data_IF_879675071311
#
_entry.id   IF_879675071311
#
_cell.length_a   1.000
_cell.length_b   1.000
_cell.length_c   1.000
_cell.angle_alpha   90.00
_cell.angle_beta   90.00
_cell.angle_gamma   90.00
#
_symmetry.space_group_name_H-M   'P 1'
#
loop_
_entity.id
_entity.type
_entity.pdbx_description
1 polymer ?
#
# COMPACT_ATOMS: atom_id res chain seq x y z
N UNK A 1 0.74 13.26 -24.09
CA UNK A 1 1.33 12.33 -23.27
C UNK A 1 1.58 12.54 -22.25
N UNK A 2 0.98 11.82 -20.91
CA UNK A 2 0.68 12.42 -19.60
C UNK A 2 1.49 12.07 -18.95
N UNK A 3 2.06 13.02 -18.07
CA UNK A 3 3.20 13.04 -16.71
C UNK A 3 3.07 12.81 -16.14
N UNK A 4 2.27 11.66 -14.95
CA UNK A 4 1.61 11.05 -14.26
C UNK A 4 2.28 9.72 -13.37
N UNK A 5 3.16 8.82 -14.21
CA UNK A 5 3.38 8.03 -13.59
C UNK A 5 4.81 8.34 -12.95
N UNK A 6 5.08 8.84 -11.43
CA UNK A 6 5.87 8.95 -10.43
C UNK A 6 5.40 7.74 -9.34
N UNK A 7 6.68 6.41 -9.63
CA UNK A 7 5.81 5.67 -8.38
C UNK A 7 6.65 5.93 -7.09
N UNK A 8 5.74 6.44 -5.84
CA UNK A 8 6.29 6.96 -5.10
C UNK A 8 7.58 6.37 -4.48
N UNK A 9 7.92 5.00 -4.55
CA UNK A 9 9.36 4.46 -4.28
C UNK A 9 10.36 5.76 -4.77
N UNK A 10 10.32 6.54 -5.93
CA UNK A 10 11.08 7.25 -6.93
C UNK A 10 10.63 8.49 -6.06
N UNK A 11 9.69 9.21 -5.44
CA UNK A 11 9.35 10.14 -4.94
C UNK A 11 9.92 10.18 -3.83
N UNK A 12 9.88 8.90 -2.48
CA UNK A 12 11.30 8.47 -1.20
C UNK A 12 12.54 8.84 -1.85
N UNK A 13 12.75 8.05 -2.79
CA UNK A 13 14.06 8.33 -3.09
C UNK A 13 14.30 9.65 -3.46
N UNK A 14 14.03 10.44 -4.73
CA UNK A 14 13.90 11.84 -4.67
C UNK A 14 13.87 12.96 -3.40
N UNK A 15 13.22 12.48 -2.26
CA UNK A 15 12.36 13.17 -0.95
C UNK A 15 14.26 12.86 0.00
N UNK A 16 14.92 11.37 -0.46
CA UNK A 16 16.00 11.67 0.94
C UNK A 16 17.30 11.99 0.45
N UNK A 17 16.77 12.18 -1.35
CA UNK A 17 18.04 12.55 -2.05
C UNK A 17 18.32 13.99 -1.63
N UNK A 18 16.72 14.82 -1.73
CA UNK A 18 16.86 16.16 -1.35
C UNK A 18 17.32 16.74 -0.30
N UNK A 19 16.84 15.43 0.99
CA UNK A 19 16.63 15.66 2.41
C UNK A 19 18.26 15.64 2.68
N UNK A 20 19.61 14.84 2.17
CA UNK A 20 20.74 14.94 2.34
C UNK A 20 21.20 16.07 1.66
N UNK A 21 21.04 16.34 0.72
CA UNK A 21 21.70 17.62 0.26
C UNK A 21 21.48 18.55 0.98
N UNK A 22 20.33 19.27 1.70
CA UNK A 22 19.68 20.27 2.23
C UNK A 22 20.48 19.79 3.71
N UNK A 23 20.64 18.70 4.57
CA UNK A 23 21.44 18.55 5.32
C UNK A 23 22.58 19.01 5.30
N UNK A 24 23.57 18.99 4.26
CA UNK A 24 24.96 19.71 4.31
C UNK A 24 24.73 20.94 3.57
N UNK A 25 23.67 21.68 3.45
CA UNK A 25 23.49 23.12 3.00
C UNK A 25 23.58 23.33 1.58
N UNK A 26 23.93 22.11 0.49
CA UNK A 26 24.43 22.09 -0.86
C UNK A 26 22.85 22.87 -1.50
N UNK A 27 23.53 23.97 -2.51
CA UNK A 27 22.16 24.18 -3.27
C UNK A 27 21.95 23.36 -4.42
N UNK A 28 20.67 23.51 -4.86
CA UNK A 28 20.57 22.53 -6.12
C UNK A 28 21.50 22.65 -7.21
N UNK A 29 21.96 23.98 -7.38
CA UNK A 29 22.94 24.38 -9.00
C UNK A 29 24.18 23.68 -8.30
N UNK A 30 24.69 23.61 -7.05
CA UNK A 30 25.96 23.23 -6.95
C UNK A 30 26.24 21.91 -6.72
N UNK A 31 24.60 21.09 -6.66
CA UNK A 31 24.66 19.76 -6.60
C UNK A 31 24.82 19.22 -7.86
N UNK A 32 23.97 19.90 -8.77
CA UNK A 32 23.84 19.66 -10.11
C UNK A 32 25.26 19.68 -11.13
N UNK A 33 26.23 20.54 -10.71
CA UNK A 33 26.95 21.03 -11.08
C UNK A 33 28.20 19.73 -11.02
N UNK A 34 28.26 19.46 -9.51
CA UNK A 34 29.24 17.84 -9.30
C UNK A 34 28.90 17.06 -9.62
N UNK A 35 27.62 16.70 -10.16
CA UNK A 35 27.26 15.44 -11.15
C UNK A 35 27.29 15.91 -12.40
N UNK A 36 27.57 16.67 -12.90
CA UNK A 36 27.76 17.38 -14.22
C UNK A 36 26.03 17.45 -15.25
N UNK A 37 25.52 17.54 -14.38
CA UNK A 37 23.99 17.67 -14.57
C UNK A 37 23.31 18.88 -14.56
N UNK A 38 22.35 18.91 -16.02
CA UNK A 38 21.61 20.31 -15.68
C UNK A 38 20.59 20.89 -14.35
N UNK A 39 19.90 21.31 -13.81
CA UNK A 39 19.63 21.85 -12.24
C UNK A 39 18.16 21.57 -12.89
N UNK A 40 17.56 21.41 -13.83
CA UNK A 40 16.34 20.81 -14.28
C UNK A 40 16.06 19.30 -13.76
N UNK A 41 17.69 18.70 -14.51
CA UNK A 41 17.51 16.74 -14.04
C UNK A 41 17.29 16.67 -13.07
N UNK A 42 18.60 17.29 -12.25
CA UNK A 42 18.38 17.04 -10.90
C UNK A 42 17.15 17.12 -9.84
N UNK A 43 16.29 18.70 -10.22
CA UNK A 43 14.97 18.62 -9.49
C UNK A 43 14.30 17.75 -10.07
N UNK A 44 14.20 17.22 -11.30
CA UNK A 44 13.11 16.02 -11.43
C UNK A 44 13.29 14.90 -10.62
N UNK A 45 14.78 14.12 -10.87
CA UNK A 45 15.49 13.33 -9.90
C UNK A 45 14.89 13.38 -8.30
N UNK A 46 15.13 14.81 -7.70
CA UNK A 46 14.46 14.94 -6.12
C UNK A 46 12.91 15.04 -5.98
N UNK A 47 12.19 15.39 -7.08
CA UNK A 47 10.88 15.18 -7.39
C UNK A 47 10.47 14.10 -7.40
N UNK A 48 11.56 13.24 -7.75
CA UNK A 48 10.59 11.41 -8.35
C UNK A 48 10.08 11.66 -9.26
N UNK A 49 10.40 12.80 -10.21
CA UNK A 49 10.09 12.80 -11.98
C UNK A 49 10.62 12.12 -12.78
N UNK A 50 11.51 11.54 -12.46
CA UNK A 50 12.41 10.95 -13.54
C UNK A 50 12.41 9.63 -13.46
N UNK A 51 12.37 9.00 -14.98
CA UNK A 51 12.11 7.49 -15.20
C UNK A 51 13.25 6.63 -14.51
N UNK A 52 14.65 6.88 -14.66
CA UNK A 52 15.27 5.76 -13.92
C UNK A 52 16.60 6.56 -13.14
N UNK A 53 17.01 6.06 -12.02
CA UNK A 53 18.33 6.84 -11.90
C UNK A 53 19.61 5.46 -11.83
N UNK A 54 20.91 5.65 -12.52
CA UNK A 54 21.62 4.41 -12.63
C UNK A 54 21.96 4.54 -11.30
N UNK A 55 22.49 3.20 -10.72
CA UNK A 55 22.95 3.04 -9.78
C UNK A 55 24.46 3.18 -9.08
N UNK A 56 25.24 3.78 -10.51
CA UNK A 56 26.54 4.40 -10.96
C UNK A 56 26.42 5.93 -10.41
N UNK A 57 24.81 6.36 -10.82
CA UNK A 57 24.83 7.91 -10.80
C UNK A 57 23.92 7.98 -9.49
N UNK A 58 23.36 7.52 -8.51
CA UNK A 58 23.11 7.01 -7.15
C UNK A 58 24.15 7.01 -6.54
N UNK A 59 25.09 6.28 -6.76
CA UNK A 59 26.85 6.29 -5.52
C UNK A 59 27.64 7.89 -5.56
N UNK A 60 27.23 8.27 -6.92
CA UNK A 60 27.98 9.86 -6.91
C UNK A 60 27.26 10.94 -6.37
N UNK A 61 25.89 10.81 -5.88
CA UNK A 61 25.33 11.76 -5.06
C UNK A 61 25.35 11.47 -3.72
N UNK A 62 25.22 9.84 -2.85
CA UNK A 62 25.82 9.55 -2.27
C UNK A 62 27.09 9.68 -1.75
N UNK A 63 27.96 9.89 -2.37
CA UNK A 63 29.52 10.46 -1.95
C UNK A 63 29.35 12.24 -1.92
N UNK A 64 28.71 12.61 -2.77
CA UNK A 64 28.54 14.10 -2.90
C UNK A 64 27.49 14.26 -1.39
N UNK A 65 27.15 14.19 -0.91
CA UNK A 65 26.05 14.10 0.04
C UNK A 65 26.28 13.76 1.55
N UNK A 66 27.45 12.72 1.63
CA UNK A 66 28.28 11.99 2.91
C UNK A 66 27.20 11.04 2.77
N UNK A 67 26.73 10.40 2.54
CA UNK A 67 25.55 9.39 3.35
C UNK A 67 26.10 8.46 3.61
N UNK A 68 26.11 8.28 4.97
CA UNK A 68 26.47 6.66 5.73
C UNK A 68 26.50 5.12 5.00
N UNK A 69 27.08 4.07 5.04
CA UNK A 69 27.12 3.00 4.24
C UNK A 69 25.77 2.56 4.83
N UNK A 70 24.90 2.56 5.82
CA UNK A 70 23.68 1.94 6.29
C UNK A 70 22.83 3.16 5.62
N UNK A 71 22.89 4.10 5.44
CA UNK A 71 21.43 4.56 4.92
C UNK A 71 22.18 4.41 3.25
N UNK A 72 23.37 4.67 2.82
CA UNK A 72 23.67 4.29 1.43
C UNK A 72 23.02 2.70 0.99
N UNK A 73 22.79 1.79 1.79
CA UNK A 73 22.13 0.39 1.29
C UNK A 73 20.59 0.60 0.87
N UNK A 74 20.19 1.74 1.87
CA UNK A 74 19.08 1.69 2.02
C UNK A 74 18.42 2.73 0.76
N UNK A 75 18.97 3.48 0.07
CA UNK A 75 19.25 3.87 -0.94
C UNK A 75 19.35 3.29 -2.24
N UNK A 76 20.19 2.68 -2.15
CA UNK A 76 20.75 1.56 -3.53
C UNK A 76 19.38 0.23 -3.53
N UNK A 77 18.77 0.20 -2.09
CA UNK A 77 17.60 -0.86 -2.23
C UNK A 77 16.51 -0.07 -2.90
N UNK A 78 15.78 1.42 -2.68
CA UNK A 78 14.94 2.29 -3.05
C UNK A 78 15.15 2.06 -4.52
N UNK A 79 16.24 2.32 -5.35
CA UNK A 79 16.98 2.81 -6.60
C UNK A 79 16.63 1.31 -7.27
N UNK A 80 16.89 0.12 -6.48
CA UNK A 80 17.10 -0.95 -7.28
C UNK A 80 15.49 -1.36 -7.22
N UNK A 81 14.61 -1.12 -6.36
CA UNK A 81 13.00 -1.72 -6.35
C UNK A 81 12.51 -0.45 -7.28
N UNK A 82 13.17 0.58 -7.82
CA UNK A 82 12.62 1.47 -8.80
C UNK A 82 12.76 0.82 -10.20
N UNK A 83 14.07 0.25 -10.43
CA UNK A 83 14.51 -0.14 -11.55
C UNK A 83 14.19 -2.16 -11.75
N UNK A 84 13.94 -2.81 -10.80
CA UNK A 84 13.22 -3.74 -11.10
C UNK A 84 12.09 -3.84 -11.02
N UNK A 85 11.69 -4.86 -11.95
CA UNK A 85 10.45 -5.65 -13.00
C UNK A 85 9.50 -5.58 -11.42
N UNK A 86 9.05 -4.83 -10.87
CA UNK A 86 8.00 -4.81 -10.08
C UNK A 86 6.90 -5.76 -10.31
N UNK A 87 6.92 -7.39 -9.80
CA UNK A 87 6.12 -8.42 -9.71
C UNK A 87 4.82 -8.07 -10.20
N UNK A 88 4.09 -6.14 -8.98
CA UNK A 88 3.25 -6.59 -9.55
C UNK A 88 2.40 -5.45 -11.30
N UNK A 89 3.56 -5.60 -11.59
CA UNK A 89 3.68 -4.51 -13.41
C UNK A 89 3.28 -6.11 -14.02
N UNK A 90 3.31 -6.99 -13.70
CA UNK A 90 2.16 -8.05 -14.55
C UNK A 90 1.10 -8.49 -14.68
N UNK A 91 0.23 -7.38 -13.48
CA UNK A 91 -0.98 -7.06 -13.33
C UNK A 91 -1.54 -5.68 -13.68
N UNK A 92 -0.93 -5.22 -14.38
CA UNK A 92 -1.15 -4.01 -15.12
C UNK A 92 -2.81 -4.09 -15.46
N UNK A 93 -3.74 -3.16 -14.46
CA UNK A 93 -4.98 -2.53 -14.50
C UNK A 93 -5.93 -3.08 -13.69
N UNK A 94 -5.63 -4.09 -13.04
CA UNK A 94 -6.04 -5.05 -12.29
C UNK A 94 -5.59 -4.54 -10.55
N UNK A 95 -4.24 -3.83 -10.14
CA UNK A 95 -4.52 -2.98 -9.22
C UNK A 95 -4.25 -1.61 -9.15
N UNK A 96 -5.44 -1.14 -8.64
CA UNK A 96 -5.15 0.51 -8.33
C UNK A 96 -4.01 1.33 -8.38
N UNK A 97 -3.66 2.30 -9.17
CA UNK A 97 -2.49 2.40 -9.65
C UNK A 97 -1.90 3.42 -8.23
N UNK A 98 -2.56 3.79 -6.91
CA UNK A 98 -2.38 4.24 -5.34
C UNK A 98 -1.84 3.07 -4.48
N UNK A 99 -2.62 1.70 -4.74
CA UNK A 99 -1.68 0.61 -4.30
C UNK A 99 -0.77 -0.13 -4.37
N UNK A 100 -0.21 0.10 -5.96
CA UNK A 100 1.48 -0.17 -6.21
C UNK A 100 2.60 0.50 -5.62
N UNK A 101 1.81 1.51 -4.94
CA UNK A 101 3.03 2.74 -3.84
C UNK A 101 3.07 1.56 -2.99
N UNK A 102 1.87 1.04 -2.45
CA UNK A 102 1.71 0.81 -1.00
C UNK A 102 2.74 -0.95 -0.89
N UNK A 103 2.11 -1.52 -1.67
CA UNK A 103 2.82 -2.47 -1.93
C UNK A 103 4.81 -2.35 -2.06
N UNK A 104 5.08 -1.58 -3.10
CA UNK A 104 6.76 -1.37 -2.99
C UNK A 104 6.86 -1.01 -1.02
N UNK A 105 6.03 -0.04 -1.02
CA UNK A 105 6.77 0.25 0.90
C UNK A 105 6.52 -0.80 1.72
N UNK A 106 5.55 -1.57 1.20
CA UNK A 106 5.48 -2.89 2.41
C UNK A 106 6.07 -3.83 1.55
N UNK A 107 6.90 -4.36 0.92
CA UNK A 107 7.80 -5.17 0.50
C UNK A 107 8.95 -4.71 0.73
N UNK A 108 8.99 -3.48 1.56
CA UNK A 108 10.67 -2.77 1.97
C UNK A 108 10.53 -3.13 3.31
N UNK A 109 9.18 -3.21 4.05
CA UNK A 109 9.15 -2.88 5.54
C UNK A 109 9.64 -4.42 6.00
N UNK A 110 11.39 -3.59 7.14
CA UNK A 110 11.17 -4.61 7.86
C UNK A 110 10.47 -5.27 9.04
N UNK A 111 9.33 -4.13 9.95
CA UNK A 111 8.27 -4.72 10.50
C UNK A 111 6.81 -3.54 9.84
N UNK A 112 6.00 -4.25 10.51
CA UNK A 112 5.00 -3.93 10.26
C UNK A 112 3.85 -3.72 11.19
N UNK A 113 2.90 -2.59 11.57
CA UNK A 113 2.10 -2.61 12.63
C UNK A 113 0.25 -2.51 11.36
N UNK A 114 -0.52 -3.43 11.96
CA UNK A 114 -1.40 -3.36 11.19
C UNK A 114 -2.80 -3.43 12.21
N UNK A 115 -3.70 -2.68 12.44
CA UNK A 115 -4.68 -2.13 12.66
C UNK A 115 -6.23 -2.22 11.19
N UNK A 116 -6.79 -3.47 11.63
CA UNK A 116 -8.14 -3.12 10.68
C UNK A 116 -9.12 -3.60 11.06
N UNK A 117 -9.83 -3.07 11.51
CA UNK A 117 -11.16 -3.56 12.72
C UNK A 117 -11.84 -4.53 12.25
N UNK A 118 -12.70 -4.39 11.05
CA UNK A 118 -13.67 -5.51 10.14
C UNK A 118 -13.14 -6.43 9.66
N UNK A 119 -11.94 -6.45 9.36
CA UNK A 119 -11.68 -7.64 8.21
C UNK A 119 -10.04 -8.10 8.34
N UNK A 120 -9.78 -9.55 8.55
CA UNK A 120 -8.46 -9.96 8.49
C UNK A 120 -7.38 -9.31 7.60
N UNK A 121 -6.38 -9.03 8.02
CA UNK A 121 -5.41 -8.16 7.40
C UNK A 121 -4.72 -8.73 5.69
N UNK A 122 -4.74 -8.47 4.69
CA UNK A 122 -4.56 -9.08 3.31
C UNK A 122 -2.89 -10.34 3.89
N UNK A 123 -2.21 -9.84 4.44
CA UNK A 123 -1.37 -10.60 4.95
C UNK A 123 -1.98 -12.06 5.49
N UNK A 124 -2.47 -11.43 6.01
CA UNK A 124 -3.22 -13.15 7.13
C UNK A 124 -4.40 -13.55 6.43
N UNK A 125 -4.72 -13.14 5.27
CA UNK A 125 -6.08 -14.24 4.28
C UNK A 125 -5.66 -15.36 3.99
N UNK A 126 -6.92 -16.02 4.14
CA UNK A 126 -6.61 -17.13 3.01
C UNK A 126 -6.82 -17.03 1.65
N UNK A 127 -6.73 -17.48 0.41
CA UNK A 127 -7.07 -17.52 -0.73
C UNK A 127 -8.81 -17.41 -1.09
N UNK A 128 -9.17 -18.13 -0.16
CA UNK A 128 -11.06 -18.13 -0.22
C UNK A 128 -11.26 -17.14 0.70
N UNK A 129 -10.78 -16.77 1.35
CA UNK A 129 -11.26 -15.17 2.27
C UNK A 129 -11.29 -13.90 1.15
N UNK A 130 -10.06 -14.43 0.44
CA UNK A 130 -10.06 -12.70 -0.20
C UNK A 130 -10.62 -13.37 -1.36
N UNK A 131 -10.51 -14.17 -1.99
CA UNK A 131 -11.79 -14.04 -2.97
C UNK A 131 -13.53 -13.85 -2.71
N UNK A 132 -13.65 -14.14 -1.65
CA UNK A 132 -14.77 -13.72 -1.59
C UNK A 132 -14.87 -12.20 -1.58
N UNK A 133 -13.99 -11.84 -0.89
CA UNK A 133 -14.06 -10.08 -0.34
C UNK A 133 -13.61 -9.61 -2.27
N UNK A 134 -13.04 -10.15 -2.85
CA UNK A 134 -12.79 -9.78 -4.20
C UNK A 134 -14.10 -9.64 -5.27
N UNK A 135 -14.95 -10.77 -5.15
CA UNK A 135 -16.09 -11.06 -5.53
C UNK A 135 -16.73 -9.83 -5.15
N UNK A 136 -17.40 -10.09 -3.92
CA UNK A 136 -18.14 -8.81 -3.65
C UNK A 136 -18.01 -7.50 -3.77
N UNK A 137 -16.26 -7.09 -4.19
CA UNK A 137 -16.37 -6.21 -5.39
C UNK A 137 -16.17 -5.89 -6.57
N UNK A 138 -16.24 -6.92 -7.19
CA UNK A 138 -16.60 -7.14 -8.25
C UNK A 138 -17.61 -8.20 -8.97
N UNK A 139 -18.71 -7.63 -8.64
CA UNK A 139 -19.75 -8.97 -8.99
C UNK A 139 -19.82 -9.47 -10.18
N UNK A 140 -19.40 -8.63 -11.24
CA UNK A 140 -19.29 -8.55 -12.60
C UNK A 140 -18.26 -9.25 -13.16
N UNK A 141 -17.18 -9.62 -12.73
CA UNK A 141 -16.04 -10.45 -12.84
C UNK A 141 -16.19 -11.47 -13.57
N UNK A 142 -15.10 -11.90 -14.57
CA UNK A 142 -15.25 -13.76 -14.42
C UNK A 142 -14.25 -14.01 -13.43
N UNK A 143 -14.79 -15.73 -13.43
CA UNK A 143 -13.48 -16.50 -12.11
C UNK A 143 -12.13 -16.66 -12.71
N UNK A 144 -11.90 -15.76 -13.32
CA UNK A 144 -10.21 -15.59 -14.20
C UNK A 144 -9.81 -14.35 -14.18
N UNK A 145 -10.56 -13.32 -13.80
CA UNK A 145 -10.31 -11.59 -13.45
C UNK A 145 -10.32 -12.12 -12.29
N UNK A 146 -11.14 -12.54 -11.98
CA UNK A 146 -11.43 -12.48 -10.04
C UNK A 146 -9.88 -12.96 -9.66
N UNK A 147 -9.97 -14.22 -9.99
CA UNK A 147 -8.12 -15.05 -9.63
C UNK A 147 -7.06 -14.27 -10.18
N UNK A 148 -7.22 -13.39 -11.14
CA UNK A 148 -5.77 -12.17 -11.16
C UNK A 148 -5.80 -11.30 -10.02
N UNK A 149 -7.31 -10.80 -9.61
CA UNK A 149 -7.08 -9.77 -8.43
C UNK A 149 -6.60 -10.85 -6.84
N UNK A 150 -6.87 -11.96 -6.98
CA UNK A 150 -6.39 -12.60 -5.68
C UNK A 150 -5.03 -13.21 -5.51
N UNK A 151 -4.07 -13.29 -6.81
CA UNK A 151 -3.06 -13.54 -6.92
C UNK A 151 -2.07 -12.81 -6.53
N UNK A 152 -1.94 -11.55 -6.37
CA UNK A 152 -1.25 -10.26 -5.83
C UNK A 152 -1.20 -10.60 -4.21
N UNK A 153 -2.32 -10.07 -3.97
CA UNK A 153 -2.61 -10.54 -2.67
C UNK A 153 -1.94 -11.65 -1.95
N UNK A 154 -2.39 -12.84 -2.67
CA UNK A 154 -1.45 -14.07 -2.01
C UNK A 154 0.42 -14.22 -2.32
N UNK A 155 0.49 -13.13 -3.05
CA UNK A 155 1.98 -12.94 -3.15
C UNK A 155 2.79 -12.05 -2.10
N UNK A 156 2.40 -10.82 -1.75
CA UNK A 156 2.16 -10.67 -1.27
C UNK A 156 2.71 -10.87 0.24
N UNK A 157 2.25 -12.34 0.85
CA UNK A 157 2.41 -12.96 2.15
C UNK A 157 3.77 -13.75 2.15
N UNK A 158 4.69 -13.43 0.78
CA UNK A 158 5.92 -14.01 1.00
C UNK A 158 6.66 -13.24 1.83
N UNK A 159 6.53 -12.12 1.79
CA UNK A 159 6.56 -10.69 2.98
C UNK A 159 7.05 -11.62 4.90
N UNK A 160 6.13 -11.79 5.09
CA UNK A 160 6.54 -12.68 6.26
C UNK A 160 6.49 -13.71 6.41
N UNK A 161 5.98 -14.70 5.04
CA UNK A 161 6.48 -16.18 4.69
C UNK A 161 7.88 -16.57 4.27
N UNK A 162 8.92 -15.56 4.23
CA UNK A 162 10.08 -16.15 2.93
C UNK A 162 11.21 -16.36 4.00
N UNK A 163 12.19 -17.35 3.90
CA UNK A 163 12.94 -17.91 4.75
C UNK A 163 14.11 -16.99 5.15
N UNK A 164 14.58 -16.36 4.44
CA UNK A 164 15.62 -14.76 4.56
C UNK A 164 14.52 -13.38 5.06
N UNK A 165 15.43 -13.17 6.18
CA UNK A 165 14.93 -12.07 6.74
C UNK A 165 13.01 -11.72 6.51
N UNK A 166 12.04 -12.66 6.94
CA UNK A 166 10.80 -12.27 6.98
C UNK A 166 10.48 -10.84 7.86
N UNK A 167 9.72 -10.30 7.20
CA UNK A 167 9.26 -9.01 7.49
C UNK A 167 8.66 -8.99 9.26
N UNK A 168 8.56 -8.26 10.32
CA UNK A 168 8.29 -8.44 11.71
C UNK A 168 6.38 -7.79 11.29
N UNK A 169 5.50 -8.64 12.05
CA UNK A 169 4.67 -8.32 11.35
C UNK A 169 3.55 -8.22 12.92
N UNK A 170 3.06 -7.34 13.69
CA UNK A 170 2.19 -7.17 14.47
C UNK A 170 0.90 -6.77 14.00
N UNK A 171 -0.62 -7.29 14.25
CA UNK A 171 -1.77 -7.16 13.84
C UNK A 171 -2.47 -7.14 15.51
N UNK A 172 -2.85 -6.02 15.55
CA UNK A 172 -4.15 -5.84 16.27
C UNK A 172 -5.80 -6.01 15.97
N UNK A 173 -6.38 -7.04 16.04
CA UNK A 173 -7.44 -7.61 15.09
C UNK A 173 -8.65 -7.37 16.61
N UNK A 174 -9.95 -6.35 15.66
CA UNK A 174 -11.06 -6.81 16.53
C UNK A 174 -11.97 -8.17 16.68
N UNK A 175 -12.30 -8.69 17.81
CA UNK A 175 -13.04 -9.62 17.91
C UNK A 175 -13.61 -10.12 17.26
N UNK A 176 -14.70 -9.39 16.74
CA UNK A 176 -15.39 -9.18 15.36
C UNK A 176 -15.18 -9.15 13.63
N UNK A 177 -14.14 -9.38 13.67
CA UNK A 177 -13.39 -9.90 12.57
C UNK A 177 -13.21 -11.22 12.69
N UNK A 178 -13.47 -11.71 13.83
CA UNK A 178 -13.13 -13.49 13.90
C UNK A 178 -14.71 -13.97 13.89
N UNK A 179 -15.77 -13.21 14.28
CA UNK A 179 -17.43 -13.37 14.41
C UNK A 179 -17.78 -13.63 12.82
N UNK A 180 -17.57 -12.57 12.24
CA UNK A 180 -18.13 -12.12 10.90
C UNK A 180 -18.39 -13.24 10.08
N UNK A 181 -18.98 -14.24 9.49
CA UNK A 181 -18.82 -14.85 8.67
C UNK A 181 -18.48 -14.54 7.23
N UNK A 182 -17.23 -14.69 6.87
CA UNK A 182 -17.19 -14.49 5.31
C UNK A 182 -16.91 -15.73 4.39
N UNK A 183 -18.34 -15.98 3.29
CA UNK A 183 -17.68 -17.06 2.57
C UNK A 183 -18.30 -18.27 2.79
N UNK A 184 -18.97 -17.81 4.26
CA UNK A 184 -19.53 -19.52 5.07
C UNK A 184 -18.95 -19.49 5.84
N UNK A 185 -19.80 -20.10 6.91
CA UNK A 185 -18.46 -21.20 7.53
C UNK A 185 -17.07 -22.05 7.63
N UNK A 186 -17.56 -22.68 6.56
CA UNK A 186 -16.02 -23.83 5.72
C UNK A 186 -14.86 -22.38 5.70
N UNK A 187 -14.98 -21.86 4.52
CA UNK A 187 -13.97 -20.53 4.80
C UNK A 187 -13.90 -20.02 5.54
N UNK A 188 -14.57 -19.44 6.30
CA UNK A 188 -14.20 -18.57 7.92
C UNK A 188 -13.40 -19.21 8.87
N UNK A 189 -13.44 -20.89 8.44
CA UNK A 189 -12.87 -21.78 9.97
C UNK A 189 -11.44 -22.07 9.30
N UNK A 190 -11.46 -22.54 8.07
CA UNK A 190 -10.36 -22.26 7.51
C UNK A 190 -9.36 -21.03 7.70
N UNK A 191 -9.83 -19.53 7.67
CA UNK A 191 -9.20 -18.72 7.90
C UNK A 191 -9.00 -18.57 9.33
N UNK A 192 -9.51 -18.92 10.42
CA UNK A 192 -9.39 -18.80 11.68
C UNK A 192 -8.15 -19.63 11.85
N UNK A 193 -7.99 -21.29 11.47
CA UNK A 193 -7.01 -21.63 11.76
C UNK A 193 -5.98 -20.81 10.73
N UNK A 194 -5.80 -20.76 9.77
CA UNK A 194 -4.89 -19.80 9.44
C UNK A 194 -4.11 -18.69 10.43
N UNK A 195 -5.19 -17.88 10.48
CA UNK A 195 -4.74 -16.91 11.41
C UNK A 195 -4.23 -17.44 12.89
N UNK A 196 -4.54 -18.40 13.33
CA UNK A 196 -4.39 -19.12 14.66
C UNK A 196 -2.62 -19.52 14.22
N UNK A 197 -2.36 -20.62 13.55
CA UNK A 197 -1.10 -21.14 12.96
C UNK A 197 -0.27 -19.97 12.81
N UNK A 198 -0.61 -19.01 11.94
CA UNK A 198 0.35 -17.46 11.55
C UNK A 198 0.56 -16.87 12.80
N UNK A 199 -0.07 -16.99 13.98
CA UNK A 199 0.22 -16.24 15.12
C UNK A 199 1.36 -16.77 15.85
N UNK A 200 1.38 -18.46 15.45
CA UNK A 200 2.94 -19.44 15.71
C UNK A 200 4.24 -19.00 15.38
N UNK A 201 4.41 -18.16 14.90
CA UNK A 201 5.83 -17.58 14.21
C UNK A 201 6.11 -16.38 14.79
N UNK A 202 7.73 -16.75 15.06
CA UNK A 202 8.31 -16.14 15.70
C UNK A 202 8.56 -14.43 15.53
N UNK A 203 8.38 -14.10 13.92
CA UNK A 203 7.95 -13.15 13.55
C UNK A 203 6.84 -12.39 13.55
N UNK A 204 5.53 -12.82 14.06
CA UNK A 204 4.02 -12.77 13.39
C UNK A 204 3.00 -12.78 14.85
N UNK A 205 2.66 -11.47 15.05
CA UNK A 205 2.13 -11.10 16.59
C UNK A 205 0.37 -11.11 15.80
N UNK A 206 -0.24 -11.65 16.94
CA UNK A 206 -1.99 -11.17 16.21
C UNK A 206 -2.33 -11.34 17.89
N UNK A 207 -2.88 -10.16 17.97
CA UNK A 207 -3.23 -9.49 18.98
C UNK A 207 -5.01 -9.67 18.81
N UNK A 208 -6.14 -10.02 19.70
CA UNK A 208 -7.29 -9.60 19.56
C UNK A 208 -7.91 -8.73 20.93
N UNK A 209 -8.27 -7.64 20.07
CA UNK A 209 -8.73 -6.42 21.18
C UNK A 209 -10.81 -6.67 21.05
N UNK A 210 -11.28 -7.52 22.87
CA UNK A 210 -12.50 -7.91 22.63
C UNK A 210 -13.12 -7.03 22.81
N UNK A 211 -14.55 -7.83 22.60
CA UNK A 211 -15.57 -6.41 22.65
C UNK A 211 -15.79 -5.82 24.06
N UNK A 212 -15.18 -6.66 25.36
CA UNK A 212 -14.95 -6.21 26.28
C UNK A 212 -13.96 -4.90 26.43
N UNK A 213 -13.08 -5.21 26.08
CA UNK A 213 -12.26 -4.06 25.92
C UNK A 213 -12.70 -2.47 25.44
N UNK A 214 -13.94 -2.34 25.49
CA UNK A 214 -14.77 -1.07 24.49
C UNK A 214 -14.21 -0.38 23.56
N UNK A 215 -14.49 0.69 23.16
CA UNK A 215 -14.30 1.27 21.67
C UNK A 215 -12.48 1.83 21.85
N UNK A 216 -11.38 1.56 21.36
CA UNK A 216 -10.39 2.12 21.07
C UNK A 216 -10.17 3.43 21.23
N UNK A 217 -9.40 4.38 21.76
CA UNK A 217 -9.26 5.63 21.27
C UNK A 217 -8.49 6.33 20.22
N UNK A 218 -8.89 6.83 19.27
CA UNK A 218 -8.24 7.72 18.02
C UNK A 218 -9.29 7.58 16.70
N UNK A 219 -8.76 8.51 15.77
CA UNK A 219 -9.67 8.79 14.68
C UNK A 219 -10.39 7.21 14.22
N UNK A 220 -11.44 7.42 14.63
CA UNK A 220 -12.39 6.04 13.68
C UNK A 220 -12.29 6.54 12.53
N UNK A 221 -12.08 5.62 11.35
CA UNK A 221 -13.05 5.67 10.18
C UNK A 221 -14.28 5.75 10.52
N UNK A 222 -15.11 6.85 10.23
CA UNK A 222 -16.17 7.41 10.29
C UNK A 222 -16.89 6.26 9.02
N UNK A 223 -18.01 6.43 10.38
CA UNK A 223 -19.56 6.24 8.98
C UNK A 223 -19.92 6.74 8.07
N UNK A 224 -20.40 5.94 7.07
CA UNK A 224 -20.59 6.51 6.07
C UNK A 224 -22.04 6.01 5.29
N UNK A 225 -22.68 6.73 4.84
CA UNK A 225 -24.16 7.00 4.34
C UNK A 225 -24.21 6.84 2.81
N UNK A 226 -24.92 5.68 2.08
CA UNK A 226 -25.11 5.94 0.58
C UNK A 226 -26.17 6.48 0.27
N UNK A 227 -26.31 7.61 0.10
CA UNK A 227 -27.68 8.03 -0.78
C UNK A 227 -28.15 7.81 -1.97
N UNK A 228 -29.58 7.10 -2.06
CA UNK A 228 -29.58 6.79 -3.44
C UNK A 228 -31.21 7.28 -3.68
N UNK A 229 -31.32 7.93 -4.70
CA UNK A 229 -32.58 8.84 -5.36
C UNK A 229 -33.75 7.78 -5.76
N UNK A 230 -34.87 8.21 -6.31
CA UNK A 230 -35.51 7.64 -7.41
C UNK A 230 -35.19 7.70 -8.46
N UNK A 231 -35.55 6.82 -8.92
CA UNK A 231 -35.13 7.03 -10.72
C UNK A 231 -36.86 7.37 -11.15
N UNK A 232 -36.14 7.95 -12.74
CA UNK A 232 -36.97 8.56 -13.19
C UNK A 232 -37.70 7.14 -14.36
N UNK A 233 -38.24 7.96 -14.95
CA UNK A 233 -39.74 6.75 -15.88
C UNK A 233 -38.63 5.97 -16.81
N UNK A 234 -37.49 6.53 -17.23
CA UNK A 234 -36.56 6.05 -18.40
C UNK A 234 -35.34 5.27 -16.88
N UNK A 235 -35.13 5.09 -15.85
CA UNK A 235 -34.38 4.73 -15.10
C UNK A 235 -33.35 5.20 -14.58
N UNK A 236 -33.15 6.91 -15.20
CA UNK A 236 -31.71 7.50 -14.78
C UNK A 236 -32.64 7.99 -13.31
N UNK A 237 -31.26 8.04 -12.48
CA UNK A 237 -31.41 8.85 -10.86
C UNK A 237 -31.83 10.20 -10.87
N UNK A 238 -32.59 10.39 -10.55
CA UNK A 238 -32.99 11.86 -10.47
C UNK A 238 -31.96 12.41 -9.80
N UNK A 239 -31.69 11.71 -8.65
CA UNK A 239 -29.86 12.65 -8.53
C UNK A 239 -28.91 11.44 -8.70
N UNK A 240 -27.54 12.11 -8.62
CA UNK A 240 -26.74 10.97 -8.13
C UNK A 240 -26.79 10.31 -7.24
N UNK A 241 -26.15 8.95 -7.31
CA UNK A 241 -25.73 8.29 -6.16
C UNK A 241 -24.64 9.34 -5.21
N UNK A 242 -25.16 9.40 -3.79
CA UNK A 242 -24.15 10.61 -3.51
C UNK A 242 -23.43 9.18 -1.91
N UNK A 243 -22.21 9.39 -1.89
CA UNK A 243 -21.42 9.05 -0.35
C UNK A 243 -21.45 10.13 0.46
N UNK A 244 -22.17 9.81 1.62
CA UNK A 244 -22.07 10.87 2.65
C UNK A 244 -20.76 10.54 3.74
N UNK A 245 -19.66 10.92 3.83
CA UNK A 245 -18.75 10.09 4.99
C UNK A 245 -18.36 11.50 5.79
N UNK A 246 -19.03 10.90 6.79
CA UNK A 246 -19.12 11.82 8.38
C UNK A 246 -17.28 11.84 8.73
N UNK A 247 -16.90 12.57 8.44
CA UNK A 247 -15.28 13.25 8.93
C UNK A 247 -15.33 14.20 10.47
N UNK A 248 -14.20 14.44 10.96
CA UNK A 248 -14.19 15.59 11.80
C UNK A 248 -13.22 16.71 11.40
N UNK A 249 -13.17 17.21 10.08
CA UNK A 249 -12.76 17.66 9.60
C UNK A 249 -13.27 18.61 8.73
N UNK A 250 -14.85 18.33 8.15
CA UNK A 250 -16.21 18.77 7.04
C UNK A 250 -16.40 17.42 6.26
N UNK A 251 -17.43 18.07 5.97
CA UNK A 251 -18.84 17.29 5.18
C UNK A 251 -17.55 16.78 3.30
N UNK A 252 -17.55 15.76 3.36
CA UNK A 252 -17.18 15.19 1.92
C UNK A 252 -18.26 14.59 1.29
N UNK A 253 -18.44 15.66 -0.01
CA UNK A 253 -19.42 14.82 -0.56
C UNK A 253 -19.09 14.54 -2.08
N UNK A 254 -19.21 13.00 -2.81
CA UNK A 254 -18.66 12.64 -3.70
C UNK A 254 -19.77 11.97 -4.29
N UNK A 255 -19.56 12.14 -5.68
CA UNK A 255 -20.40 11.94 -6.60
C UNK A 255 -19.91 10.89 -7.11
N UNK A 256 -20.71 10.11 -7.56
CA UNK A 256 -20.03 7.85 -8.57
C UNK A 256 -20.47 9.04 -10.15
N UNK A 257 -19.83 8.75 -10.90
CA UNK A 257 -19.77 8.75 -12.34
C UNK A 257 -19.85 7.38 -12.61
#
# INVERSE_FOLDING_TARGET
>A
MSDRDSSITRRQLGRYLREARDAIGMTLEEAAALMEWSKSSLQRIEKGQNQKIRIRDLDGMIEIYGIDDDRAAGLRGLAQQAAEKSWWHEYGGVIPDNFSVYMGMESAARRLTSYQPDLVPGLLQTRDYARVLVRNAFPTETEAEISARVEPRMLRQKLITRNMRPAQLEVTQFESALCRVIGGPEVMAAQLRYLADAGTRSNVTVRVLPFSAGMPTGDQIGPFVILEFDTDSQGKPAEPTIVYAENYTSDMYSEKV
#
